data_IF_742106512329
#
_entry.id   IF_742106512329
#
_cell.length_a   1.000
_cell.length_b   1.000
_cell.length_c   1.000
_cell.angle_alpha   90.00
_cell.angle_beta   90.00
_cell.angle_gamma   90.00
#
_symmetry.space_group_name_H-M   'P 1'
#
loop_
_entity.id
_entity.type
_entity.pdbx_description
1 polymer ?
#
# COMPACT_ATOMS: atom_id res chain seq x y z
N UNK A 1 14.06 15.90 -8.39
CA UNK A 1 13.04 14.76 -7.31
C UNK A 1 13.28 14.59 -6.26
N UNK A 2 14.43 15.46 -5.45
CA UNK A 2 15.06 14.55 -4.18
C UNK A 2 14.58 15.80 -2.78
N UNK A 3 13.57 16.96 -3.48
CA UNK A 3 13.05 17.41 -1.86
C UNK A 3 10.66 17.62 -2.27
N UNK A 4 10.59 17.21 -3.15
CA UNK A 4 9.05 16.78 -3.40
C UNK A 4 8.19 16.76 -2.74
N UNK A 5 8.92 15.60 -2.27
CA UNK A 5 8.00 14.85 -0.66
C UNK A 5 8.36 15.77 0.33
N UNK A 6 9.60 16.42 0.63
CA UNK A 6 9.28 16.92 1.91
C UNK A 6 8.90 18.09 1.94
N UNK A 7 8.60 18.50 0.97
CA UNK A 7 7.79 19.61 1.04
C UNK A 7 6.01 19.43 0.90
N UNK A 8 5.89 18.32 0.15
CA UNK A 8 4.75 17.50 0.25
C UNK A 8 3.99 17.12 1.73
N UNK A 9 4.91 16.89 2.53
CA UNK A 9 5.18 16.23 4.15
C UNK A 9 5.40 17.60 4.68
N UNK A 10 5.39 18.59 4.97
CA UNK A 10 5.54 20.01 5.14
C UNK A 10 3.97 21.17 5.19
N UNK A 11 3.13 20.64 3.98
CA UNK A 11 2.19 21.39 3.81
C UNK A 11 0.79 21.42 4.88
N UNK A 12 0.68 22.89 5.39
CA UNK A 12 0.19 23.42 6.36
C UNK A 12 -0.95 22.39 6.17
N UNK A 13 -2.01 22.27 7.65
CA UNK A 13 -2.80 21.54 8.30
C UNK A 13 -2.65 19.88 7.80
N UNK A 14 -3.02 19.19 9.24
CA UNK A 14 -2.88 18.09 9.35
C UNK A 14 -3.89 17.10 8.67
N UNK A 15 -4.46 17.76 7.43
CA UNK A 15 -5.52 17.01 6.81
C UNK A 15 -4.85 16.27 5.38
N UNK A 16 -3.66 16.24 4.95
CA UNK A 16 -3.32 15.84 3.39
C UNK A 16 -2.65 15.00 3.55
N UNK A 17 -3.48 13.68 2.66
CA UNK A 17 -2.45 12.50 2.66
C UNK A 17 -2.11 12.58 1.39
N UNK A 18 -0.74 12.57 1.05
CA UNK A 18 0.38 12.57 -0.08
C UNK A 18 0.37 11.26 -0.19
N UNK A 19 0.14 10.35 -1.90
CA UNK A 19 0.08 9.06 -1.86
C UNK A 19 1.17 9.27 -3.02
N UNK A 20 1.94 8.25 -2.90
CA UNK A 20 3.62 8.06 -4.38
C UNK A 20 3.46 6.62 -4.55
N UNK A 21 3.49 7.27 -6.02
CA UNK A 21 3.56 5.71 -6.74
C UNK A 21 4.92 5.58 -6.76
N UNK A 22 5.63 4.21 -6.74
CA UNK A 22 6.93 4.30 -6.36
C UNK A 22 7.36 2.73 -6.86
N UNK A 23 8.29 2.56 -8.15
CA UNK A 23 8.92 1.52 -8.04
C UNK A 23 9.30 0.61 -7.11
N UNK A 24 9.27 -0.42 -7.33
CA UNK A 24 9.63 -1.49 -6.21
C UNK A 24 10.69 -1.54 -5.74
N UNK A 25 11.65 -0.35 -5.87
CA UNK A 25 12.90 -0.28 -4.90
C UNK A 25 12.77 0.79 -4.12
N UNK A 26 12.61 0.71 -2.80
CA UNK A 26 13.17 1.12 -1.46
C UNK A 26 14.87 1.40 -1.67
N UNK A 27 15.47 0.94 -2.32
CA UNK A 27 16.96 0.54 -2.27
C UNK A 27 17.03 2.22 -2.47
N UNK A 28 16.49 2.64 -3.92
CA UNK A 28 16.70 4.06 -4.42
C UNK A 28 16.55 4.79 -3.49
N UNK A 29 15.65 5.18 -2.82
CA UNK A 29 15.43 5.83 -1.52
C UNK A 29 16.88 6.62 -0.70
N UNK A 30 16.95 7.75 -0.81
CA UNK A 30 17.75 8.19 0.30
C UNK A 30 17.05 7.97 1.48
N UNK A 31 17.93 7.72 2.75
CA UNK A 31 17.28 7.78 4.11
C UNK A 31 16.75 9.19 4.52
N UNK A 32 17.48 10.06 4.06
CA UNK A 32 16.52 11.72 4.31
C UNK A 32 15.03 11.19 4.00
N UNK A 33 14.52 10.71 2.96
CA UNK A 33 13.22 10.68 1.74
C UNK A 33 12.73 9.82 3.11
N UNK A 34 12.97 8.74 3.24
CA UNK A 34 12.20 7.59 3.75
C UNK A 34 11.91 7.98 5.43
N UNK A 35 12.23 9.28 6.38
CA UNK A 35 12.06 9.52 7.63
C UNK A 35 10.80 10.38 7.75
N UNK A 36 10.29 10.62 6.61
CA UNK A 36 8.89 11.20 6.26
C UNK A 36 7.48 10.64 5.77
N UNK A 37 8.15 9.32 5.78
CA UNK A 37 6.88 8.17 5.69
C UNK A 37 6.41 7.16 6.49
N UNK A 38 5.21 7.73 6.48
CA UNK A 38 4.25 6.41 8.06
C UNK A 38 4.11 5.88 7.48
N UNK A 39 3.83 5.15 6.27
CA UNK A 39 2.98 3.72 5.74
C UNK A 39 3.80 3.31 4.53
N UNK A 40 4.13 2.04 4.16
CA UNK A 40 4.57 1.32 3.12
C UNK A 40 3.56 0.73 2.43
N UNK A 41 2.92 0.40 1.17
CA UNK A 41 1.72 -0.83 1.23
C UNK A 41 2.74 -1.65 -0.21
N UNK A 42 2.94 -2.61 0.47
CA UNK A 42 4.16 -3.48 -0.63
C UNK A 42 2.52 -4.46 -1.36
N UNK A 43 2.29 -3.85 -2.89
CA UNK A 43 1.57 -4.60 -3.42
C UNK A 43 2.13 -5.70 -4.43
N UNK A 44 1.25 -6.81 -4.05
CA UNK A 44 2.01 -8.59 -4.50
C UNK A 44 1.25 -9.31 -4.79
N UNK A 45 1.24 -10.23 -5.86
CA UNK A 45 0.74 -11.00 -6.89
C UNK A 45 0.77 -11.94 -6.23
N UNK A 46 0.02 -13.42 -6.73
CA UNK A 46 -0.10 -15.20 -6.36
C UNK A 46 1.14 -15.57 -7.37
N UNK A 47 2.65 -14.80 -7.25
CA UNK A 47 3.42 -15.30 -8.08
C UNK A 47 4.73 -15.26 -7.17
N UNK A 48 5.58 -16.41 -7.43
CA UNK A 48 6.69 -16.03 -6.30
C UNK A 48 7.79 -15.13 -6.12
N UNK A 49 7.79 -14.53 -7.67
CA UNK A 49 8.89 -13.21 -8.03
C UNK A 49 8.04 -12.40 -7.21
N UNK A 50 6.63 -12.17 -7.43
CA UNK A 50 6.02 -10.67 -6.63
C UNK A 50 6.26 -11.23 -5.58
N UNK A 51 6.02 -11.87 -4.50
CA UNK A 51 6.24 -12.54 -3.03
C UNK A 51 7.55 -12.02 -2.86
N UNK A 52 8.68 -12.68 -3.45
CA UNK A 52 10.20 -12.12 -3.28
C UNK A 52 10.76 -10.79 -2.74
N UNK A 53 9.87 -9.68 -3.58
CA UNK A 53 10.11 -8.56 -3.17
C UNK A 53 9.23 -8.13 -1.59
N UNK A 54 8.20 -8.67 -1.79
CA UNK A 54 7.90 -8.13 0.12
C UNK A 54 9.26 -8.73 0.65
N UNK A 55 9.74 -9.96 0.61
CA UNK A 55 10.37 -10.84 1.58
C UNK A 55 11.56 -9.82 1.42
N UNK A 56 12.22 -8.79 0.69
CA UNK A 56 13.18 -8.22 0.59
C UNK A 56 13.06 -7.02 0.67
N UNK A 57 12.08 -6.18 0.57
CA UNK A 57 11.63 -5.01 1.02
C UNK A 57 11.05 -4.66 2.25
N UNK A 58 10.58 -5.62 2.97
CA UNK A 58 9.91 -5.76 4.87
C UNK A 58 11.42 -5.38 5.85
N UNK A 59 12.26 -6.08 5.40
CA UNK A 59 13.19 -6.17 6.16
C UNK A 59 14.07 -4.79 6.25
N UNK A 60 13.90 -4.16 4.77
CA UNK A 60 14.73 -3.04 4.49
C UNK A 60 13.79 -1.80 5.38
N UNK A 61 12.34 -1.97 5.20
CA UNK A 61 11.80 -0.66 5.46
C UNK A 61 11.54 -0.85 7.21
N UNK A 62 11.46 -2.05 7.76
CA UNK A 62 11.84 -1.80 9.06
C UNK A 62 12.78 -1.48 9.62
N UNK A 63 14.23 -1.83 9.30
CA UNK A 63 15.52 -1.09 9.35
C UNK A 63 15.69 0.67 9.24
N UNK A 64 14.76 0.86 7.96
CA UNK A 64 14.23 2.30 8.43
C UNK A 64 13.39 2.89 9.02
N UNK A 65 12.70 2.41 10.00
CA UNK A 65 12.10 3.14 11.01
C UNK A 65 10.77 3.22 10.55
N UNK A 66 10.40 2.87 9.40
CA UNK A 66 8.50 3.26 9.07
C UNK A 66 7.76 2.29 9.96
N UNK A 67 6.81 3.17 10.30
CA UNK A 67 5.85 2.15 11.45
C UNK A 67 4.81 1.53 10.95
N UNK A 68 4.61 1.64 9.57
CA UNK A 68 3.09 0.83 9.11
C UNK A 68 3.42 0.40 8.09
N UNK A 69 3.91 -0.81 7.77
CA UNK A 69 4.23 -2.04 6.64
C UNK A 69 3.20 -2.98 6.22
N UNK A 70 2.66 -3.01 5.70
CA UNK A 70 1.42 -3.64 4.61
C UNK A 70 1.81 -4.32 3.33
N UNK A 71 1.25 -5.59 3.86
CA UNK A 71 1.21 -6.16 1.81
C UNK A 71 -0.20 -5.74 1.49
N UNK A 72 -0.48 -5.49 0.47
CA UNK A 72 -1.76 -5.93 -0.62
C UNK A 72 -1.71 -7.39 -1.61
N UNK A 73 -2.27 -8.28 -1.08
CA UNK A 73 -2.24 -9.06 -1.95
C UNK A 73 -3.25 -8.91 -3.38
N UNK A 74 -2.92 -8.48 -4.73
CA UNK A 74 -3.57 -7.97 -5.93
C UNK A 74 -3.70 -9.53 -6.79
N UNK A 75 -4.36 -9.13 -8.11
CA UNK A 75 -4.97 -10.37 -9.15
C UNK A 75 -5.34 -11.77 -8.14
N UNK A 76 -5.84 -12.08 -6.95
CA UNK A 76 -6.29 -13.13 -6.48
C UNK A 76 -7.06 -13.71 -7.39
N UNK A 77 -7.12 -14.86 -7.56
CA UNK A 77 -8.01 -15.79 -8.50
C UNK A 77 -8.47 -16.31 -7.88
N UNK A 78 -8.31 -17.23 -6.83
CA UNK A 78 -8.90 -18.25 -5.79
C UNK A 78 -8.08 -18.30 -4.05
N UNK A 79 -8.64 -19.14 -3.43
CA UNK A 79 -8.64 -18.80 -1.75
C UNK A 79 -7.00 -19.51 -1.97
N UNK A 80 -6.08 -20.39 -2.95
CA UNK A 80 -4.96 -20.56 -2.65
C UNK A 80 -4.20 -19.68 -3.24
N UNK A 81 -4.36 -18.89 -4.23
CA UNK A 81 -3.88 -17.59 -4.14
C UNK A 81 -3.43 -17.02 -2.84
N UNK A 82 -4.60 -16.50 -2.47
CA UNK A 82 -4.45 -15.46 -0.98
C UNK A 82 -3.54 -16.37 -0.10
N UNK A 83 -4.34 -17.76 0.34
CA UNK A 83 -3.70 -18.55 1.22
C UNK A 83 -1.95 -18.23 0.65
N UNK A 84 -1.66 -18.17 -0.25
CA UNK A 84 0.10 -18.63 -0.71
C UNK A 84 0.23 -17.25 -0.28
N UNK A 85 0.12 -16.12 -0.46
CA UNK A 85 0.00 -14.92 0.18
C UNK A 85 0.32 -14.66 1.41
N UNK A 86 -0.40 -15.02 1.90
CA UNK A 86 -0.73 -14.53 3.85
C UNK A 86 0.05 -15.45 4.17
N UNK A 87 0.58 -16.58 3.73
CA UNK A 87 2.13 -17.80 4.60
C UNK A 87 2.75 -16.85 4.38
N UNK A 88 3.44 -16.77 2.93
CA UNK A 88 4.76 -15.91 3.05
C UNK A 88 4.40 -14.41 3.72
N UNK A 89 3.86 -13.50 3.78
CA UNK A 89 3.59 -13.05 4.71
C UNK A 89 3.80 -12.79 6.09
N UNK A 90 2.72 -13.63 6.50
CA UNK A 90 3.30 -14.14 8.13
C UNK A 90 4.27 -14.29 8.65
N UNK A 91 5.27 -15.41 7.69
CA UNK A 91 6.51 -16.01 7.56
C UNK A 91 7.45 -14.52 8.16
N UNK A 92 7.16 -13.47 7.16
CA UNK A 92 8.13 -12.39 6.82
C UNK A 92 7.64 -11.21 8.01
N UNK A 93 6.77 -11.42 8.62
CA UNK A 93 6.04 -10.52 9.66
C UNK A 93 5.32 -9.56 9.10
N UNK A 94 4.74 -9.46 7.80
CA UNK A 94 4.50 -8.77 6.87
C UNK A 94 2.59 -8.87 7.27
N UNK A 95 1.91 -7.40 7.99
CA UNK A 95 0.60 -7.83 7.95
C UNK A 95 0.13 -7.36 6.25
N UNK A 96 -1.14 -8.17 6.03
CA UNK A 96 -1.61 -8.29 4.54
C UNK A 96 -3.34 -7.45 4.86
N UNK A 97 -2.99 -6.44 4.61
CA UNK A 97 -4.27 -5.31 4.80
C UNK A 97 -5.31 -5.54 4.19
N UNK A 98 -4.91 -6.40 2.43
CA UNK A 98 -6.27 -5.84 2.19
C UNK A 98 -5.73 -6.99 0.70
N UNK A 99 -7.24 -7.68 0.90
CA UNK A 99 -7.24 -8.80 -0.61
C UNK A 99 -8.00 -8.06 -1.97
N UNK A 100 -7.33 -8.18 -3.09
CA UNK A 100 -7.93 -7.20 -4.33
C UNK A 100 -8.25 -8.55 -5.19
N UNK A 101 -9.17 -9.15 -5.72
CA UNK A 101 -9.55 -10.01 -6.20
C UNK A 101 -9.25 -9.65 -8.02
N UNK A 102 -8.95 -10.87 -8.65
CA UNK A 102 -8.95 -10.67 -10.10
C UNK A 102 -10.60 -10.00 -10.25
N UNK A 103 -10.41 -8.94 -11.40
CA UNK A 103 -12.05 -8.28 -11.50
C UNK A 103 -11.62 -8.15 -12.67
N UNK A 104 -12.27 -8.23 -13.82
CA UNK A 104 -12.87 -7.85 -15.60
C UNK A 104 -13.14 -6.62 -16.06
N UNK A 105 -13.87 -5.90 -14.65
CA UNK A 105 -14.33 -4.36 -14.56
C UNK A 105 -12.68 -3.65 -14.90
N UNK A 106 -12.04 -3.86 -14.38
CA UNK A 106 -10.31 -2.95 -14.50
C UNK A 106 -10.13 -3.42 -15.87
N UNK A 107 -10.17 -3.97 -16.66
CA UNK A 107 -9.88 -4.07 -18.11
C UNK A 107 -10.77 -3.63 -19.02
N UNK A 108 -12.06 -3.62 -18.88
CA UNK A 108 -13.25 -3.04 -19.54
C UNK A 108 -13.18 -1.24 -18.72
N UNK A 109 -13.23 -0.94 -17.86
CA UNK A 109 -12.89 0.34 -17.27
C UNK A 109 -11.84 1.34 -18.11
N UNK A 110 -10.48 0.42 -17.99
CA UNK A 110 -9.04 0.51 -18.87
C UNK A 110 -9.29 0.91 -20.23
N UNK A 111 -9.97 -0.04 -20.90
CA UNK A 111 -10.08 0.13 -22.58
C UNK A 111 -11.10 1.42 -22.55
N UNK A 112 -11.92 2.08 -21.53
CA UNK A 112 -12.67 3.46 -22.07
C UNK A 112 -11.96 4.23 -21.39
N UNK A 113 -10.38 4.56 -20.56
CA UNK A 113 -10.37 5.39 -20.51
C UNK A 113 -10.67 5.89 -19.30
N UNK A 114 -11.21 5.09 -17.88
CA UNK A 114 -12.34 5.55 -17.00
C UNK A 114 -11.60 4.97 -16.23
N UNK A 115 -11.70 5.81 -15.02
CA UNK A 115 -11.41 5.34 -13.45
C UNK A 115 -12.46 3.94 -12.82
N UNK A 116 -12.03 2.95 -12.35
CA UNK A 116 -12.87 2.14 -12.63
C UNK A 116 -13.76 2.41 -11.00
N UNK A 117 -13.77 3.37 -10.12
CA UNK A 117 -14.80 3.55 -9.63
C UNK A 117 -15.93 4.16 -10.16
N UNK A 118 -15.33 5.11 -11.58
CA UNK A 118 -16.70 5.63 -12.00
C UNK A 118 -17.27 4.79 -13.14
N UNK A 119 -16.44 3.86 -13.65
CA UNK A 119 -16.83 2.88 -14.22
C UNK A 119 -17.80 1.76 -13.61
N UNK A 120 -17.27 1.39 -12.95
CA UNK A 120 -18.18 0.21 -11.77
C UNK A 120 -17.71 0.26 -10.18
N UNK A 121 -18.74 1.32 -9.46
CA UNK A 121 -18.37 1.82 -8.39
C UNK A 121 -18.73 0.52 -7.48
N UNK A 122 -19.14 -0.68 -7.32
CA UNK A 122 -19.82 -1.87 -6.94
C UNK A 122 -18.55 -2.71 -6.93
N UNK A 123 -17.52 -2.89 -7.72
CA UNK A 123 -16.91 -3.98 -8.14
C UNK A 123 -16.56 -4.28 -6.80
N UNK A 124 -15.51 -5.41 -6.96
CA UNK A 124 -14.50 -6.26 -6.02
C UNK A 124 -13.53 -5.69 -5.18
N UNK A 125 -13.28 -4.90 -6.20
CA UNK A 125 -12.08 -4.67 -6.56
C UNK A 125 -12.06 -3.15 -6.13
N UNK A 126 -13.32 -2.11 -6.39
CA UNK A 126 -13.60 -1.09 -5.39
C UNK A 126 -13.49 -1.01 -3.97
N UNK A 127 -14.26 -2.39 -4.09
CA UNK A 127 -14.54 -2.54 -2.35
C UNK A 127 -13.72 -2.93 -1.74
N UNK A 128 -12.76 -3.68 -2.08
CA UNK A 128 -11.63 -3.63 -1.43
C UNK A 128 -10.59 -2.46 -1.46
N UNK A 129 -10.33 -1.65 -2.46
CA UNK A 129 -9.44 -0.51 -2.39
C UNK A 129 -10.14 0.47 -0.83
N UNK A 130 -11.33 0.30 -1.21
CA UNK A 130 -12.12 1.18 -0.04
C UNK A 130 -11.79 1.12 1.07
N UNK A 131 -11.27 -0.51 1.16
CA UNK A 131 -11.11 -0.96 2.69
C UNK A 131 -9.72 -0.39 3.20
N UNK A 132 -8.66 -0.54 1.94
CA UNK A 132 -7.04 -0.26 1.94
C UNK A 132 -7.33 1.44 2.63
N UNK A 133 -8.29 1.91 2.05
CA UNK A 133 -7.89 4.03 2.40
C UNK A 133 -8.43 4.08 3.50
N UNK A 134 -9.78 2.83 4.16
CA UNK A 134 -10.36 3.05 5.54
C UNK A 134 -9.18 2.93 6.53
N UNK A 135 -8.09 1.76 6.44
CA UNK A 135 -7.59 1.25 6.99
C UNK A 135 -6.29 2.24 7.69
N UNK A 136 -5.78 2.62 6.11
CA UNK A 136 -4.83 4.16 5.79
C UNK A 136 -5.36 5.37 6.61
N UNK A 137 -6.21 5.82 6.77
CA UNK A 137 -7.35 7.03 7.51
C UNK A 137 -7.10 7.08 8.63
N UNK A 138 -7.29 6.10 9.39
CA UNK A 138 -7.41 5.31 10.46
C UNK A 138 -6.22 5.47 11.56
N UNK A 139 -5.16 4.94 11.01
CA UNK A 139 -4.01 4.99 11.53
C UNK A 139 -3.43 6.41 11.36
N UNK A 140 -3.49 7.08 10.32
CA UNK A 140 -2.91 8.78 10.24
C UNK A 140 -3.73 9.29 11.49
N UNK A 141 -4.91 9.16 11.62
CA UNK A 141 -5.80 9.89 12.47
C UNK A 141 -5.30 9.30 14.12
N UNK A 142 -4.61 8.56 14.49
CA UNK A 142 -3.73 8.33 16.05
C UNK A 142 -2.49 9.11 16.18
N UNK A 143 -2.07 9.49 15.49
CA UNK A 143 -0.67 10.30 15.79
C UNK A 143 -1.22 11.43 15.97
N UNK A 144 -2.27 12.40 15.71
CA UNK A 144 -2.46 13.65 16.04
C UNK A 144 -3.20 14.18 17.44
N UNK A 145 -3.19 12.84 18.76
CA UNK A 145 -4.02 13.34 19.79
C UNK A 145 -3.35 13.24 20.95
N UNK A 146 -1.40 12.63 20.77
CA UNK A 146 -0.93 12.22 22.00
C UNK A 146 -0.39 13.28 22.51
N UNK A 147 -0.16 14.68 22.34
CA UNK A 147 0.23 15.52 23.34
C UNK A 147 0.28 16.99 23.54
N UNK A 148 -1.45 16.64 23.95
CA UNK A 148 -1.59 17.95 24.81
C UNK A 148 -2.32 17.71 26.38
N UNK A 149 -1.27 17.25 26.94
CA UNK A 149 -1.35 17.34 28.34
C UNK A 149 -0.37 17.26 29.77
#
# INVERSE_FOLDING_TARGET
>A
MRGLLGELATGDNGETMTITDMEASIEHMSRATIRHVDAILMVTEPYFRSLETVGRMAPLAQELGIEHIWAVANKVRSARDEEIIRSYCAEHGVELAAVVPWDEAIQDADREGRALMDYEPTSPAVVAVQGIADLVEGKSGSNGRGERG
#
